data_IF_386716217743
#
_entry.id   IF_386716217743
#
_cell.length_a   1.000
_cell.length_b   1.000
_cell.length_c   1.000
_cell.angle_alpha   90.00
_cell.angle_beta   90.00
_cell.angle_gamma   90.00
#
_symmetry.space_group_name_H-M   'P 1'
#
loop_
_entity.id
_entity.type
_entity.pdbx_description
1 polymer ?
#
# COMPACT_ATOMS: atom_id res chain seq x y z
N UNK A 1 -24.88 -29.30 8.33
CA UNK A 1 -24.73 -27.54 8.82
C UNK A 1 -23.00 -27.27 9.49
N UNK A 2 -22.21 -27.36 8.86
CA UNK A 2 -21.12 -27.40 9.83
C UNK A 2 -20.05 -25.84 9.12
N UNK A 3 -20.15 -24.89 10.64
CA UNK A 3 -19.28 -23.54 10.35
C UNK A 3 -18.34 -24.50 10.18
N UNK A 4 -17.82 -23.62 8.70
CA UNK A 4 -16.02 -23.94 8.65
C UNK A 4 -15.21 -22.58 9.33
N UNK A 5 -14.69 -22.62 10.26
CA UNK A 5 -14.02 -21.93 11.46
C UNK A 5 -12.83 -21.80 10.74
N UNK A 6 -12.60 -21.61 9.55
CA UNK A 6 -11.18 -21.53 8.50
C UNK A 6 -11.19 -19.92 8.15
N UNK A 7 -10.74 -18.91 8.74
CA UNK A 7 -9.83 -17.52 8.55
C UNK A 7 -9.91 -16.74 10.01
N UNK A 8 -8.95 -17.02 10.74
CA UNK A 8 -8.88 -16.13 11.74
C UNK A 8 -8.36 -14.96 11.05
N UNK A 9 -9.65 -14.21 11.20
CA UNK A 9 -10.08 -12.55 11.23
C UNK A 9 -8.94 -11.92 11.69
N UNK A 10 -7.76 -11.20 11.07
CA UNK A 10 -6.65 -10.21 11.73
C UNK A 10 -7.61 -9.51 12.60
N UNK A 11 -7.80 -9.04 14.00
CA UNK A 11 -8.18 -7.93 14.25
C UNK A 11 -7.22 -6.83 14.85
N UNK A 12 -7.90 -6.03 15.13
CA UNK A 12 -6.98 -4.83 15.94
C UNK A 12 -6.55 -5.28 17.11
N UNK A 13 -6.42 -6.29 18.08
CA UNK A 13 -5.73 -6.44 19.13
C UNK A 13 -5.16 -7.35 18.42
N UNK A 14 -4.51 -7.55 17.46
CA UNK A 14 -3.00 -8.07 16.89
C UNK A 14 -2.80 -7.68 15.86
N UNK A 15 -2.65 -5.89 16.18
CA UNK A 15 -1.41 -5.54 14.69
C UNK A 15 -0.20 -5.28 15.41
N UNK A 16 0.50 -5.71 16.61
CA UNK A 16 1.66 -6.26 17.00
C UNK A 16 2.07 -7.17 16.37
N UNK A 17 1.10 -8.81 16.06
CA UNK A 17 1.45 -10.09 15.65
C UNK A 17 2.06 -9.92 14.08
N UNK A 18 2.00 -8.22 13.67
CA UNK A 18 2.22 -8.50 12.42
C UNK A 18 3.93 -8.51 12.39
N UNK A 19 4.46 -7.79 13.54
CA UNK A 19 5.70 -7.98 13.55
C UNK A 19 6.57 -8.94 14.57
N UNK A 20 5.97 -10.28 14.55
CA UNK A 20 6.71 -11.40 15.20
C UNK A 20 7.09 -12.01 14.83
N UNK A 21 7.99 -13.29 15.47
CA UNK A 21 9.24 -13.65 14.46
C UNK A 21 8.70 -14.19 13.10
N UNK A 22 7.65 -14.92 13.11
CA UNK A 22 7.10 -15.74 11.83
C UNK A 22 7.28 -14.38 10.50
N UNK A 23 8.21 -14.75 9.42
CA UNK A 23 7.78 -14.29 7.96
C UNK A 23 6.59 -14.36 7.50
N UNK A 24 6.08 -12.99 7.32
CA UNK A 24 4.21 -12.62 7.11
C UNK A 24 4.77 -11.92 5.81
N UNK A 25 3.55 -11.93 4.80
CA UNK A 25 3.36 -11.05 3.31
C UNK A 25 2.44 -10.58 3.57
N UNK A 26 1.83 -9.00 3.28
CA UNK A 26 0.84 -8.58 2.58
C UNK A 26 0.64 -8.80 1.61
N UNK A 27 -0.33 -8.55 0.48
CA UNK A 27 -0.17 -8.69 -0.69
C UNK A 27 -1.88 -7.74 -0.83
N UNK A 28 -1.44 -6.50 -2.01
CA UNK A 28 -2.59 -6.10 -2.34
C UNK A 28 -2.69 -6.07 -3.78
N UNK A 29 -3.69 -6.64 -4.29
CA UNK A 29 -4.50 -6.86 -6.12
C UNK A 29 -5.43 -5.55 -6.45
N UNK A 30 -4.48 -4.54 -5.92
CA UNK A 30 -5.93 -3.05 -5.71
C UNK A 30 -5.58 -2.82 -7.45
N UNK A 31 -4.02 -2.22 -7.54
CA UNK A 31 -3.63 -1.74 -9.01
C UNK A 31 -3.30 -2.46 -9.86
N UNK A 32 -3.49 -4.12 -10.00
CA UNK A 32 -3.14 -5.06 -10.63
C UNK A 32 -3.75 -5.01 -12.08
N UNK A 33 -5.64 -4.51 -11.96
CA UNK A 33 -6.20 -3.71 -13.77
C UNK A 33 -6.68 -2.88 -12.94
N UNK A 34 -5.97 -1.75 -14.10
CA UNK A 34 -6.90 -0.43 -14.38
C UNK A 34 -6.89 -0.33 -15.12
N UNK A 35 -7.93 0.67 -15.86
CA UNK A 35 -8.32 1.35 -17.41
C UNK A 35 -7.87 2.64 -17.04
N UNK A 36 -7.60 3.31 -18.32
CA UNK A 36 -7.86 4.78 -18.81
C UNK A 36 -9.13 4.81 -19.48
N UNK A 37 -9.84 5.84 -19.02
CA UNK A 37 -11.11 6.25 -19.51
C UNK A 37 -10.85 7.36 -20.51
N UNK A 38 -11.01 6.89 -22.26
CA UNK A 38 -10.81 7.69 -23.57
C UNK A 38 -12.39 8.18 -23.34
N UNK A 39 -12.78 9.43 -23.84
CA UNK A 39 -13.93 9.82 -24.22
C UNK A 39 -13.75 9.97 -25.95
N UNK A 40 -14.88 9.47 -26.35
CA UNK A 40 -15.33 9.56 -28.04
C UNK A 40 -15.81 10.69 -28.44
N UNK A 41 -15.55 11.55 -29.59
CA UNK A 41 -16.36 12.72 -30.06
C UNK A 41 -17.81 12.24 -29.98
N UNK A 42 -18.44 11.21 -30.35
CA UNK A 42 -19.81 10.80 -30.45
C UNK A 42 -20.48 10.60 -29.00
N UNK A 43 -19.89 11.31 -27.69
CA UNK A 43 -20.12 10.90 -26.58
C UNK A 43 -20.21 9.60 -25.81
N UNK A 44 -19.18 8.39 -26.37
CA UNK A 44 -19.35 7.32 -26.12
C UNK A 44 -18.08 6.92 -25.10
N UNK A 45 -17.63 6.40 -24.28
CA UNK A 45 -16.70 5.84 -23.31
C UNK A 45 -15.73 4.58 -23.91
N UNK A 46 -14.58 4.71 -24.19
CA UNK A 46 -13.61 3.75 -24.17
C UNK A 46 -12.67 3.25 -23.26
N UNK A 47 -12.68 2.47 -22.89
CA UNK A 47 -11.66 1.96 -22.00
C UNK A 47 -10.37 1.10 -22.83
N UNK A 48 -9.27 1.66 -22.12
CA UNK A 48 -7.76 1.02 -22.45
C UNK A 48 -7.01 0.67 -21.23
N UNK A 49 -6.84 -0.74 -21.51
CA UNK A 49 -6.20 -1.46 -19.99
C UNK A 49 -4.40 -0.62 -20.02
N UNK A 50 -4.01 -0.01 -19.02
CA UNK A 50 -2.85 0.62 -18.72
C UNK A 50 -1.82 -1.09 -17.66
N UNK A 51 -0.78 -0.85 -17.97
CA UNK A 51 0.05 -1.51 -17.08
C UNK A 51 -0.47 -1.16 -15.36
N UNK A 52 -0.39 -2.57 -14.75
CA UNK A 52 -0.71 -2.69 -13.26
C UNK A 52 0.63 -3.45 -12.46
N UNK A 53 0.10 -3.58 -11.19
CA UNK A 53 1.20 -4.21 -10.29
C UNK A 53 0.85 -4.94 -9.11
N UNK A 54 1.27 -6.20 -8.83
CA UNK A 54 0.87 -6.91 -7.36
C UNK A 54 1.54 -6.44 -6.27
N UNK A 55 1.48 -5.98 -5.67
CA UNK A 55 2.05 -5.32 -4.30
C UNK A 55 2.15 -6.27 -3.13
N UNK A 56 3.84 -6.88 -3.09
CA UNK A 56 4.16 -7.89 -1.91
C UNK A 56 4.42 -7.69 -1.42
N UNK A 57 4.61 -7.40 0.15
CA UNK A 57 5.40 -6.71 1.35
C UNK A 57 5.43 -7.66 2.32
N UNK A 58 6.91 -7.45 2.77
CA UNK A 58 7.57 -8.13 3.98
C UNK A 58 7.26 -6.91 5.13
N UNK A 59 6.48 -6.89 6.06
CA UNK A 59 6.35 -5.50 6.89
C UNK A 59 7.46 -5.98 7.91
N UNK A 60 7.85 -6.62 8.11
CA UNK A 60 9.26 -6.62 8.77
C UNK A 60 10.75 -6.38 8.35
N UNK A 61 11.27 -6.89 7.46
CA UNK A 61 12.22 -6.49 6.79
C UNK A 61 12.38 -4.89 5.46
N UNK A 62 10.78 -4.86 5.05
CA UNK A 62 10.38 -3.48 4.24
C UNK A 62 10.71 -4.14 2.50
N UNK A 63 10.96 -5.65 2.24
CA UNK A 63 11.48 -5.96 1.12
C UNK A 63 9.76 -5.97 0.08
N UNK A 64 10.05 -5.05 -0.76
CA UNK A 64 8.74 -5.12 -1.32
C UNK A 64 9.09 -5.86 -2.77
N UNK A 65 8.69 -6.90 -3.20
CA UNK A 65 8.36 -7.73 -4.67
C UNK A 65 7.12 -6.90 -5.52
N UNK A 66 7.83 -6.04 -6.40
CA UNK A 66 6.43 -5.45 -7.11
C UNK A 66 6.66 -6.36 -8.38
N UNK A 67 5.64 -6.86 -8.43
CA UNK A 67 5.26 -7.48 -9.96
C UNK A 67 4.69 -6.91 -11.57
N UNK A 68 5.16 -6.35 -12.10
CA UNK A 68 4.45 -5.41 -13.36
C UNK A 68 3.67 -6.17 -13.97
N UNK A 69 2.27 -6.12 -13.97
CA UNK A 69 1.74 -7.02 -15.11
C UNK A 69 1.54 -5.75 -16.17
N UNK A 70 2.30 -5.80 -17.33
CA UNK A 70 1.91 -5.34 -18.26
C UNK A 70 0.68 -5.63 -19.12
N UNK A 71 -0.09 -4.54 -19.81
CA UNK A 71 -1.50 -4.43 -20.42
C UNK A 71 -1.36 -5.37 -21.24
N UNK A 72 -0.63 -5.42 -22.72
CA UNK A 72 -0.44 -7.19 -23.20
C UNK A 72 -1.41 -8.05 -22.28
N UNK A 73 -1.49 -8.31 -21.16
CA UNK A 73 -2.00 -9.74 -20.69
C UNK A 73 -3.71 -10.05 -20.68
N UNK A 74 -4.22 -8.57 -20.60
CA UNK A 74 -5.44 -8.59 -20.29
C UNK A 74 -5.88 -8.41 -21.95
N UNK A 75 -5.38 -8.87 -23.41
CA UNK A 75 -5.81 -8.44 -24.29
C UNK A 75 -6.20 -10.26 -24.45
N UNK A 76 -7.67 -9.91 -24.67
CA UNK A 76 -8.83 -11.30 -25.60
C UNK A 76 -9.53 -11.63 -24.08
N UNK A 77 -9.06 -11.27 -22.65
CA UNK A 77 -9.47 -11.60 -21.39
C UNK A 77 -11.28 -11.08 -21.24
N UNK A 78 -11.51 -11.97 -20.51
CA UNK A 78 -13.02 -11.69 -20.12
C UNK A 78 -12.83 -11.73 -18.68
N UNK A 79 -14.25 -11.15 -17.87
CA UNK A 79 -14.07 -11.33 -16.49
C UNK A 79 -12.75 -10.61 -15.51
N UNK A 80 -12.25 -9.37 -16.33
CA UNK A 80 -11.40 -9.02 -15.95
C UNK A 80 -10.78 -8.82 -14.30
N UNK A 81 -11.35 -8.98 -13.26
CA UNK A 81 -11.71 -8.90 -12.02
C UNK A 81 -11.12 -10.09 -11.54
N UNK A 82 -12.02 -11.23 -12.00
CA UNK A 82 -11.42 -12.66 -11.64
C UNK A 82 -9.84 -12.96 -12.41
N UNK A 83 -9.61 -12.44 -13.58
CA UNK A 83 -8.45 -12.90 -13.99
C UNK A 83 -6.97 -12.28 -12.96
N UNK A 84 -7.59 -10.71 -12.82
CA UNK A 84 -6.69 -10.17 -12.04
C UNK A 84 -6.54 -10.97 -10.16
N UNK A 85 -7.10 -11.48 -10.03
CA UNK A 85 -7.20 -11.98 -8.79
C UNK A 85 -6.46 -13.95 -9.07
N UNK A 86 -6.60 -14.13 -10.27
CA UNK A 86 -6.13 -15.34 -10.46
C UNK A 86 -4.32 -15.01 -10.76
N UNK A 87 -4.38 -14.17 -11.37
CA UNK A 87 -3.14 -13.82 -11.53
C UNK A 87 -2.23 -13.27 -10.77
N UNK A 88 -2.81 -12.94 -9.74
CA UNK A 88 -1.76 -11.94 -8.62
C UNK A 88 -1.75 -13.74 -7.98
N UNK A 89 -3.02 -14.46 -7.25
CA UNK A 89 -2.41 -15.56 -6.58
C UNK A 89 -1.26 -16.59 -7.35
N UNK A 90 -1.21 -16.76 -8.83
CA UNK A 90 -0.55 -17.37 -9.83
C UNK A 90 1.36 -16.93 -9.41
N UNK A 91 0.81 -15.22 -9.25
CA UNK A 91 2.77 -14.71 -9.24
C UNK A 91 3.32 -14.73 -7.91
N UNK A 92 2.30 -14.80 -7.23
CA UNK A 92 2.28 -15.33 -5.59
C UNK A 92 3.11 -16.40 -5.13
N UNK A 93 2.62 -17.36 -5.80
CA UNK A 93 2.61 -18.62 -5.43
C UNK A 93 4.00 -19.12 -6.53
N UNK A 94 4.02 -18.56 -7.54
CA UNK A 94 5.77 -18.52 -8.56
C UNK A 94 6.54 -17.83 -7.46
N UNK A 95 6.64 -17.11 -6.55
CA UNK A 95 7.74 -16.43 -6.12
C UNK A 95 7.76 -17.09 -4.80
N UNK A 96 6.52 -17.70 -4.22
CA UNK A 96 6.89 -18.26 -3.26
C UNK A 96 7.84 -19.49 -3.48
N UNK A 97 7.96 -20.11 -4.57
CA UNK A 97 8.79 -21.25 -5.29
C UNK A 97 10.29 -21.44 -5.37
N UNK A 98 9.92 -19.99 -5.50
CA UNK A 98 11.75 -19.23 -6.06
C UNK A 98 12.44 -19.21 -4.60
N UNK A 99 11.95 -19.06 -3.30
CA UNK A 99 12.67 -18.50 -2.62
C UNK A 99 12.62 -20.25 -1.64
N UNK A 100 14.29 -19.97 -0.89
CA UNK A 100 14.47 -20.96 0.33
C UNK A 100 13.70 -20.93 1.05
N UNK A 101 13.56 -22.22 2.12
CA UNK A 101 12.22 -22.70 2.67
C UNK A 101 12.12 -21.52 4.05
N UNK A 102 13.49 -21.09 4.28
CA UNK A 102 13.77 -20.08 5.39
C UNK A 102 12.89 -18.43 5.48
N UNK A 103 12.65 -18.41 3.61
CA UNK A 103 12.34 -17.04 3.50
C UNK A 103 10.95 -17.09 2.88
N UNK A 104 10.51 -18.25 3.27
CA UNK A 104 8.95 -18.78 2.31
C UNK A 104 7.91 -17.79 3.62
N UNK A 105 6.80 -17.20 3.39
CA UNK A 105 6.24 -16.43 4.32
C UNK A 105 5.20 -17.64 5.12
N UNK A 106 4.91 -17.62 6.63
CA UNK A 106 4.38 -18.41 6.94
C UNK A 106 3.03 -18.02 7.13
N UNK A 107 2.48 -16.61 6.81
CA UNK A 107 1.47 -16.58 6.26
C UNK A 107 1.09 -15.20 5.70
N UNK A 108 0.08 -14.94 4.86
CA UNK A 108 0.01 -14.54 3.60
C UNK A 108 -1.47 -13.32 3.75
N UNK A 109 -1.37 -12.33 3.93
CA UNK A 109 -2.79 -11.37 4.47
C UNK A 109 -2.77 -10.48 3.16
N UNK A 110 -4.16 -10.91 2.64
CA UNK A 110 -4.56 -10.17 1.34
C UNK A 110 -5.48 -9.09 1.94
N UNK A 111 -5.44 -7.75 1.51
CA UNK A 111 -5.83 -6.37 1.96
C UNK A 111 -7.20 -6.09 1.13
N UNK A 112 -7.68 -6.72 0.03
CA UNK A 112 -8.81 -6.72 -0.33
C UNK A 112 -9.53 -7.85 0.06
N UNK A 113 -10.01 -8.19 0.97
CA UNK A 113 -10.84 -9.00 1.93
C UNK A 113 -12.01 -8.34 2.47
N UNK A 114 -12.94 -7.59 2.19
CA UNK A 114 -13.97 -6.92 2.98
C UNK A 114 -14.48 -7.31 3.77
N UNK A 115 -14.66 -8.83 3.80
CA UNK A 115 -14.89 -10.07 4.93
C UNK A 115 -13.96 -10.46 6.00
N UNK A 116 -12.41 -10.04 6.10
CA UNK A 116 -11.53 -10.46 6.71
C UNK A 116 -10.33 -10.04 6.90
N UNK A 117 -10.13 -8.96 6.01
CA UNK A 117 -8.67 -7.97 6.85
C UNK A 117 -9.79 -6.24 7.37
N UNK A 118 -9.85 -6.53 8.50
CA UNK A 118 -10.09 -5.31 9.26
C UNK A 118 -9.42 -3.87 8.64
N UNK A 119 -8.18 -4.20 8.20
CA UNK A 119 -7.42 -2.94 7.90
C UNK A 119 -7.43 -2.44 6.18
N UNK A 120 -7.79 -1.30 5.89
CA UNK A 120 -8.36 -0.73 5.06
C UNK A 120 -6.74 -0.04 4.57
N UNK A 121 -5.38 -1.08 3.79
CA UNK A 121 -4.21 -0.37 4.47
C UNK A 121 -4.24 0.28 3.20
N UNK A 122 -3.35 1.44 3.13
CA UNK A 122 -3.22 2.49 1.73
C UNK A 122 -2.20 1.84 0.97
N UNK A 123 -1.97 0.74 0.56
CA UNK A 123 -0.82 -0.05 -0.69
C UNK A 123 -1.10 0.40 -2.00
N UNK A 124 -2.61 0.85 -2.23
CA UNK A 124 -2.97 1.22 -3.39
C UNK A 124 -2.59 2.81 -3.82
N UNK A 125 -2.00 3.35 -3.02
CA UNK A 125 -1.43 4.69 -3.24
C UNK A 125 0.43 4.55 -3.63
N UNK A 126 0.79 3.37 -3.75
CA UNK A 126 2.26 2.71 -4.02
C UNK A 126 2.78 3.52 -5.20
N UNK A 127 1.55 3.23 -6.41
CA UNK A 127 1.84 3.91 -7.73
C UNK A 127 1.99 5.04 -7.73
N UNK A 128 1.34 5.90 -6.65
CA UNK A 128 1.94 7.87 -6.33
C UNK A 128 3.27 7.70 -6.29
N UNK A 129 4.05 6.80 -5.76
CA UNK A 129 5.39 7.14 -5.38
C UNK A 129 6.23 7.54 -6.99
N UNK A 130 7.06 8.19 -7.34
CA UNK A 130 6.93 8.26 -8.50
C UNK A 130 8.01 7.42 -9.60
N UNK A 131 9.47 6.56 -8.00
CA UNK A 131 10.05 5.26 -8.15
C UNK A 131 9.57 4.43 -9.05
N UNK A 132 8.38 3.95 -7.96
CA UNK A 132 7.12 3.34 -8.31
C UNK A 132 6.44 3.33 -9.73
N UNK A 133 5.99 3.97 -9.54
CA UNK A 133 4.80 4.48 -10.75
C UNK A 133 5.35 4.47 -11.98
N UNK A 134 6.62 4.88 -12.10
CA UNK A 134 7.89 5.01 -12.86
C UNK A 134 7.92 3.81 -13.66
N UNK A 135 8.51 3.25 -12.56
CA UNK A 135 8.68 1.47 -13.06
C UNK A 135 7.66 0.61 -13.45
N UNK A 136 6.21 0.87 -13.04
CA UNK A 136 5.17 0.32 -13.67
C UNK A 136 4.89 0.58 -14.96
N UNK A 137 4.82 2.22 -15.16
CA UNK A 137 4.08 2.73 -16.19
C UNK A 137 5.35 2.85 -17.39
N UNK A 138 6.51 2.84 -17.34
CA UNK A 138 7.65 2.71 -18.63
C UNK A 138 7.80 1.03 -18.81
N UNK A 139 7.65 0.28 -18.02
CA UNK A 139 7.68 -1.48 -18.58
C UNK A 139 7.41 -1.54 -19.80
N UNK A 140 7.38 -2.39 -20.64
CA UNK A 140 7.68 -2.86 -21.77
C UNK A 140 6.92 -4.50 -21.68
N UNK A 141 7.23 -5.20 -20.81
CA UNK A 141 6.68 -6.72 -20.62
C UNK A 141 6.41 -6.60 -18.90
N UNK A 142 5.88 -7.87 -18.60
CA UNK A 142 6.35 -8.37 -16.95
C UNK A 142 6.88 -8.81 -16.26
N UNK A 143 7.01 -8.03 -15.43
CA UNK A 143 8.51 -8.54 -14.58
C UNK A 143 8.30 -8.06 -13.25
N UNK A 144 8.83 -8.91 -12.18
CA UNK A 144 9.18 -8.99 -11.12
C UNK A 144 10.43 -7.86 -10.58
N UNK A 145 10.11 -6.81 -9.37
CA UNK A 145 11.34 -5.80 -9.13
C UNK A 145 11.30 -5.75 -7.24
N UNK A 146 12.49 -6.11 -7.20
CA UNK A 146 12.62 -5.92 -5.96
C UNK A 146 13.12 -4.13 -5.31
N UNK A 147 12.40 -3.82 -4.13
CA UNK A 147 12.52 -2.80 -3.52
C UNK A 147 12.40 -2.99 -2.10
N UNK A 148 13.66 -2.24 -1.39
CA UNK A 148 13.37 -2.06 0.19
C UNK A 148 12.83 -0.92 0.22
N UNK A 149 11.20 -0.65 0.53
CA UNK A 149 10.50 0.30 1.19
C UNK A 149 10.21 1.06 2.43
N UNK A 150 11.73 0.59 2.91
CA UNK A 150 12.07 1.26 4.17
C UNK A 150 13.57 1.77 4.09
N UNK A 151 13.95 2.22 2.81
CA UNK A 151 15.49 2.47 2.40
C UNK A 151 16.37 1.61 3.79
N UNK A 152 16.79 2.87 4.76
CA UNK A 152 17.80 2.75 6.14
C UNK A 152 16.91 3.08 7.39
N UNK A 153 15.65 3.02 7.01
CA UNK A 153 14.76 3.07 8.35
C UNK A 153 15.18 2.29 9.67
N UNK A 154 15.69 0.84 9.17
CA UNK A 154 16.06 -0.21 10.01
C UNK A 154 17.27 -0.17 10.93
N UNK A 155 18.04 0.77 10.28
CA UNK A 155 19.08 1.39 11.03
C UNK A 155 18.93 2.07 12.79
N UNK A 156 17.83 2.91 12.54
CA UNK A 156 17.07 3.92 13.78
C UNK A 156 16.34 3.51 13.76
N UNK A 157 15.14 2.89 13.45
CA UNK A 157 14.30 2.79 14.04
C UNK A 157 13.27 1.17 13.99
N UNK A 158 12.64 0.09 14.74
CA UNK A 158 12.07 -0.79 14.72
C UNK A 158 11.02 -1.15 13.56
N UNK A 159 10.84 -2.26 13.42
CA UNK A 159 9.93 -2.71 12.09
C UNK A 159 8.73 -2.27 12.03
N UNK A 160 7.90 -2.01 13.13
CA UNK A 160 6.95 -1.63 13.62
C UNK A 160 7.02 0.13 13.35
N UNK A 161 7.45 1.02 13.54
CA UNK A 161 8.21 2.00 13.44
C UNK A 161 7.92 2.29 12.11
N UNK A 162 9.25 1.97 11.42
CA UNK A 162 9.18 1.79 9.98
C UNK A 162 7.88 1.19 8.86
N UNK A 163 7.09 0.40 9.35
CA UNK A 163 5.86 0.21 8.74
C UNK A 163 4.70 1.02 8.93
N UNK A 164 4.71 1.37 10.25
CA UNK A 164 4.32 2.65 10.79
C UNK A 164 4.02 4.12 10.00
N UNK A 165 5.32 4.30 9.76
CA UNK A 165 6.00 5.45 8.72
C UNK A 165 5.29 5.06 7.69
N UNK A 166 5.81 3.83 7.18
CA UNK A 166 5.27 3.93 5.99
C UNK A 166 3.68 3.83 5.23
N UNK A 167 2.70 3.27 6.01
CA UNK A 167 1.13 3.21 6.56
C UNK A 167 0.62 4.79 6.36
N UNK A 168 1.88 5.55 7.25
CA UNK A 168 1.25 6.98 7.44
C UNK A 168 1.65 7.95 5.60
N UNK A 169 2.59 7.53 5.41
CA UNK A 169 3.13 8.81 4.23
C UNK A 169 2.36 8.02 3.27
N UNK A 170 1.68 6.64 2.71
CA UNK A 170 1.15 6.28 1.82
C UNK A 170 -1.02 6.90 2.17
N UNK A 171 -1.33 6.98 3.30
CA UNK A 171 -2.16 7.41 3.61
C UNK A 171 -2.38 8.79 3.24
N UNK A 172 -1.46 9.61 3.31
CA UNK A 172 -1.35 10.89 3.23
C UNK A 172 -1.12 10.99 1.64
N UNK A 173 -0.43 10.38 0.72
CA UNK A 173 -0.47 10.62 -0.40
C UNK A 173 -2.01 10.01 -1.07
N UNK A 174 -2.38 9.08 -0.30
CA UNK A 174 -4.15 8.49 -1.49
C UNK A 174 -4.47 9.90 -0.91
N UNK A 175 -4.48 10.37 0.37
CA UNK A 175 -5.72 11.66 0.78
C UNK A 175 -5.32 13.08 -0.12
N UNK A 176 -3.93 13.37 -0.41
CA UNK A 176 -3.96 14.83 -0.93
C UNK A 176 -2.30 14.39 -1.08
N UNK A 177 -2.51 14.42 -2.97
CA UNK A 177 -0.67 13.69 -3.09
C UNK A 177 0.57 14.60 -2.86
N UNK A 178 -0.11 16.18 -3.11
CA UNK A 178 0.33 17.14 -3.77
C UNK A 178 1.14 17.87 -1.82
N UNK A 179 0.34 18.05 -1.04
CA UNK A 179 0.59 18.48 0.06
C UNK A 179 1.09 17.46 0.85
N UNK A 180 1.02 16.18 0.12
CA UNK A 180 1.97 15.20 1.06
C UNK A 180 3.09 15.17 0.57
N UNK A 181 4.04 15.16 -0.84
CA UNK A 181 4.95 15.22 -1.35
C UNK A 181 6.05 16.70 -1.27
N UNK A 182 5.14 17.72 -0.71
CA UNK A 182 5.17 18.89 -0.41
C UNK A 182 5.87 18.61 1.33
N UNK A 183 5.45 18.05 2.01
CA UNK A 183 5.40 18.02 3.06
C UNK A 183 6.80 17.04 3.66
N UNK A 184 6.84 15.34 2.93
CA UNK A 184 7.81 14.98 2.64
C UNK A 184 9.17 15.59 1.89
N UNK A 185 9.31 17.04 1.40
CA UNK A 185 10.61 17.71 1.76
C UNK A 185 10.39 18.39 1.58
N UNK A 186 10.90 19.24 3.16
CA UNK A 186 10.79 20.19 3.81
C UNK A 186 11.45 21.19 3.55
N UNK A 187 12.48 21.12 3.19
CA UNK A 187 13.40 22.39 2.30
C UNK A 187 14.62 21.75 1.20
N UNK A 188 15.18 22.74 0.68
CA UNK A 188 15.71 22.34 -1.27
C UNK A 188 16.79 21.35 -0.77
N UNK A 189 17.14 21.45 0.22
CA UNK A 189 18.27 20.39 0.26
C UNK A 189 18.62 19.52 0.74
N UNK A 190 17.27 18.80 0.90
CA UNK A 190 17.00 17.24 1.40
C UNK A 190 17.07 16.79 -0.30
N UNK A 191 17.90 16.14 -0.34
CA UNK A 191 17.95 14.87 -1.59
C UNK A 191 17.37 13.43 -1.05
N UNK A 192 17.53 13.17 -2.13
CA UNK A 192 16.44 11.33 -2.18
C UNK A 192 17.58 11.21 -2.84
N UNK A 193 18.72 9.72 -2.30
CA UNK A 193 19.40 9.27 -2.79
C UNK A 193 19.23 8.31 -4.21
N UNK A 194 19.87 7.73 -4.95
CA UNK A 194 19.14 7.24 -6.26
C UNK A 194 18.96 6.24 -6.05
N UNK A 195 19.53 5.18 -5.31
CA UNK A 195 19.09 3.61 -4.56
C UNK A 195 18.18 4.08 -3.21
N UNK A 196 17.39 5.38 -3.19
CA UNK A 196 16.29 5.17 -1.93
C UNK A 196 14.72 5.29 -3.08
N UNK A 197 14.24 5.15 -1.63
CA UNK A 197 12.38 5.86 -2.25
C UNK A 197 12.43 7.34 -1.96
N UNK A 198 12.57 7.29 -0.43
CA UNK A 198 12.15 8.33 0.12
C UNK A 198 13.56 9.24 0.51
N UNK A 199 13.12 10.32 0.40
CA UNK A 199 14.51 11.86 1.22
C UNK A 199 15.20 11.41 2.37
N UNK A 200 16.32 12.04 2.18
CA UNK A 200 17.04 11.56 3.36
C UNK A 200 17.06 12.24 4.50
N UNK A 201 16.24 12.40 5.58
CA UNK A 201 15.95 13.01 7.09
C UNK A 201 16.50 12.22 7.96
N UNK A 202 17.20 13.11 8.79
CA UNK A 202 17.34 12.83 10.41
C UNK A 202 16.39 12.38 10.84
N UNK A 203 16.58 11.74 12.11
CA UNK A 203 15.39 11.10 13.03
C UNK A 203 14.36 12.29 13.57
N UNK A 204 14.92 13.39 13.68
CA UNK A 204 13.96 14.79 14.31
C UNK A 204 13.28 15.33 12.75
N UNK A 205 14.04 15.34 11.82
CA UNK A 205 12.85 15.29 10.54
C UNK A 205 11.77 14.90 10.33
N UNK A 206 12.30 13.45 10.51
CA UNK A 206 11.45 12.20 9.87
C UNK A 206 10.20 12.47 11.04
N UNK A 207 10.42 12.70 12.63
CA UNK A 207 9.10 12.74 13.68
C UNK A 207 8.40 14.37 13.16
N UNK A 208 8.89 15.50 12.68
CA UNK A 208 8.06 16.56 12.12
C UNK A 208 7.52 16.34 10.97
N UNK A 209 7.73 15.66 9.77
CA UNK A 209 7.09 15.22 9.11
C UNK A 209 5.98 14.17 9.20
N UNK A 210 6.36 13.20 10.00
CA UNK A 210 5.51 12.16 10.48
C UNK A 210 3.97 12.85 11.21
N UNK A 211 4.36 13.76 12.01
CA UNK A 211 3.69 14.90 12.45
C UNK A 211 2.58 15.57 12.12
N UNK A 212 3.24 16.22 10.80
CA UNK A 212 2.82 17.13 9.67
C UNK A 212 1.72 16.07 8.80
N UNK A 213 1.85 15.41 8.39
CA UNK A 213 1.38 14.36 7.57
C UNK A 213 0.00 13.22 8.41
N UNK A 214 0.16 13.40 9.20
CA UNK A 214 -0.90 12.89 10.46
C UNK A 214 -1.86 14.48 10.68
N UNK A 215 -1.40 15.47 10.76
CA UNK A 215 -2.00 16.73 10.56
C UNK A 215 -3.14 16.80 9.26
N UNK A 216 -2.26 16.55 8.48
CA UNK A 216 -2.59 16.72 7.16
C UNK A 216 -4.34 15.55 6.63
N UNK A 217 -3.63 13.95 7.06
CA UNK A 217 -4.82 13.30 7.29
C UNK A 217 -5.93 13.31 7.72
N UNK A 218 -5.59 13.90 9.30
CA UNK A 218 -6.67 14.43 10.12
C UNK A 218 -8.09 15.57 9.39
N UNK A 219 -6.71 16.74 9.09
CA UNK A 219 -7.83 18.01 8.81
C UNK A 219 -8.58 17.45 7.39
N UNK A 220 -8.22 16.59 6.43
CA UNK A 220 -9.06 16.32 5.23
C UNK A 220 -10.34 15.45 5.91
N UNK A 221 -9.82 14.42 7.01
CA UNK A 221 -11.05 13.46 7.44
C UNK A 221 -11.85 14.80 8.46
N UNK A 222 -11.53 15.59 9.06
CA UNK A 222 -12.39 16.43 9.74
C UNK A 222 -13.47 17.34 8.56
N UNK A 223 -12.60 17.34 7.91
CA UNK A 223 -13.23 18.39 6.47
C UNK A 223 -14.48 17.64 5.64
N UNK A 224 -13.71 16.21 5.26
CA UNK A 224 -14.83 15.54 4.61
C UNK A 224 -16.33 15.10 5.81
N UNK A 225 -15.90 14.81 6.89
CA UNK A 225 -17.20 14.43 7.78
C UNK A 225 -18.25 15.39 8.50
N UNK A 226 -17.34 16.74 8.30
CA UNK A 226 -17.88 17.93 8.81
C UNK A 226 -17.72 18.11 10.69
N UNK A 227 -16.33 17.15 11.13
CA UNK A 227 -16.09 17.56 12.68
C UNK A 227 -15.08 18.04 13.00
N UNK A 228 -14.78 18.27 13.99
CA UNK A 228 -13.51 19.02 14.56
C UNK A 228 -12.31 17.97 14.45
N UNK A 229 -11.46 18.42 14.39
CA UNK A 229 -10.14 17.51 14.39
C UNK A 229 -9.63 17.40 16.31
N UNK A 230 -9.98 18.31 16.51
CA UNK A 230 -9.55 18.58 17.70
C UNK A 230 -10.50 17.63 19.09
N UNK A 231 -11.25 16.87 19.04
CA UNK A 231 -12.66 16.13 19.32
C UNK A 231 -12.15 14.26 19.48
N UNK A 232 -11.34 14.38 18.53
CA UNK A 232 -10.65 13.00 18.05
C UNK A 232 -9.90 12.47 19.32
N UNK A 233 -10.49 11.08 19.67
CA UNK A 233 -9.48 10.53 20.68
C UNK A 233 -8.45 9.42 19.70
N UNK A 234 -7.24 9.37 20.75
CA UNK A 234 -6.31 8.28 20.49
C UNK A 234 -6.82 7.37 19.45
N UNK A 235 -7.73 6.55 19.86
CA UNK A 235 -8.39 5.99 19.34
C UNK A 235 -8.65 5.92 17.68
N UNK A 236 -9.63 6.73 17.80
CA UNK A 236 -10.13 7.28 16.28
C UNK A 236 -8.95 7.56 15.30
N UNK A 237 -7.94 9.07 16.10
CA UNK A 237 -6.98 9.19 15.15
C UNK A 237 -6.19 7.65 14.81
N UNK A 238 -5.80 6.85 15.46
CA UNK A 238 -5.41 5.47 14.77
C UNK A 238 -6.15 4.97 13.70
N UNK A 239 -7.30 4.75 14.27
CA UNK A 239 -8.19 4.06 12.97
C UNK A 239 -8.58 4.43 11.48
N UNK A 240 -8.64 6.08 11.72
CA UNK A 240 -8.90 7.05 10.63
C UNK A 240 -7.22 6.05 10.16
N UNK A 241 -6.61 6.33 10.35
CA UNK A 241 -4.97 6.46 10.03
C UNK A 241 -5.32 4.77 9.07
N UNK A 242 -5.24 3.57 10.00
CA UNK A 242 -5.06 2.78 9.42
C UNK A 242 -6.19 2.12 8.95
N UNK A 243 -7.46 2.78 8.39
CA UNK A 243 -8.14 2.94 7.42
C UNK A 243 -9.57 2.02 7.97
N UNK A 244 -9.89 2.20 8.99
CA UNK A 244 -11.35 1.75 10.12
C UNK A 244 -12.09 2.09 9.47
N UNK A 245 -13.45 1.93 9.05
CA UNK A 245 -14.24 2.07 9.02
C UNK A 245 -15.44 3.18 10.16
N UNK A 246 -15.08 3.62 10.08
CA UNK A 246 -16.06 4.93 11.16
C UNK A 246 -17.19 4.88 10.81
N UNK A 247 -17.74 4.40 9.76
CA UNK A 247 -18.87 5.04 9.67
C UNK A 247 -19.97 3.60 10.17
N UNK A 248 -19.80 2.86 10.54
CA UNK A 248 -20.96 2.06 11.47
C UNK A 248 -20.95 2.79 12.59
N UNK A 249 -22.14 2.96 13.08
CA UNK A 249 -22.32 3.53 14.30
C UNK A 249 -22.56 4.90 13.91
N UNK A 250 -23.85 5.12 13.56
CA UNK A 250 -24.82 6.24 13.89
C UNK A 250 -26.47 6.03 13.60
#
# INVERSE_FOLDING_TARGET
MSSNNDATSSSLQNYGEIFTSQNKWFVDDTNVYHVTVNNLFDGNLTTTPTNGAVFILNPRTGHLYLKVIHATVWAGQKLLGQVAKRITAEEVAALVRTLPVEEEPKQIIVTRNRIGSEFQLPFHACLKIEKLGDVVSKATESQMVLFNVYDDWLESVSPYTAFSRLVLILRALHVDNDKAKMLLKPDESVVTEPHHIWPSLTDFQWMTVEVALRNLILSEYAKKNNVNAWDLTLSEIRDIILGYDTTGIY
#
